data_IF_744307459724
#
_entry.id   IF_744307459724
#
_cell.length_a   1.000
_cell.length_b   1.000
_cell.length_c   1.000
_cell.angle_alpha   90.00
_cell.angle_beta   90.00
_cell.angle_gamma   90.00
#
_symmetry.space_group_name_H-M   'P 1'
#
loop_
_entity.id
_entity.type
_entity.pdbx_description
1 polymer ?
#
# COMPACT_ATOMS: atom_id res chain seq x y z
N UNK A 1 -8.70 9.51 6.60
CA UNK A 1 -9.49 8.62 5.78
C UNK A 1 -9.23 7.34 5.61
N UNK A 2 -9.87 6.04 5.92
CA UNK A 2 -9.52 4.62 5.48
C UNK A 2 -10.22 3.99 4.36
N UNK A 3 -9.36 3.32 3.74
CA UNK A 3 -10.44 2.61 2.66
C UNK A 3 -9.43 1.22 2.63
N UNK A 4 -10.56 0.13 2.06
CA UNK A 4 -9.68 -0.94 1.25
C UNK A 4 -10.15 -0.84 -0.33
N UNK A 5 -9.33 -0.55 -0.97
CA UNK A 5 -9.61 -0.92 -2.32
C UNK A 5 -9.95 -2.13 -2.67
N UNK A 6 -10.96 -2.39 -3.85
CA UNK A 6 -10.94 -3.45 -4.59
C UNK A 6 -9.90 -4.44 -4.88
N UNK A 7 -10.16 -6.19 -4.51
CA UNK A 7 -8.73 -6.68 -4.61
C UNK A 7 -8.57 -7.41 -5.73
N UNK A 8 -7.65 -8.06 -6.26
CA UNK A 8 -7.04 -8.81 -7.27
C UNK A 8 -6.89 -8.47 -7.76
N UNK A 9 -6.35 -8.85 -9.44
CA UNK A 9 -5.55 -8.32 -10.06
C UNK A 9 -6.87 -8.06 -11.22
N UNK A 10 -8.01 -8.89 -11.48
CA UNK A 10 -9.23 -8.82 -12.58
C UNK A 10 -9.80 -7.18 -12.11
N UNK A 11 -10.05 -6.80 -10.83
CA UNK A 11 -10.73 -6.13 -10.63
C UNK A 11 -9.74 -4.39 -10.43
N UNK A 12 -8.89 -4.56 -11.72
CA UNK A 12 -7.62 -3.35 -11.45
C UNK A 12 -8.70 -1.83 -12.35
N UNK A 13 -10.07 -2.26 -13.09
CA UNK A 13 -10.61 -1.30 -13.33
C UNK A 13 -11.94 -0.46 -12.42
N UNK A 14 -12.00 -1.41 -11.25
CA UNK A 14 -12.94 -0.99 -10.74
C UNK A 14 -12.35 -0.45 -9.16
N UNK A 15 -10.66 -0.70 -8.80
CA UNK A 15 -9.70 0.00 -8.18
C UNK A 15 -9.28 0.87 -8.54
N UNK A 16 -9.30 1.31 -10.15
CA UNK A 16 -8.82 2.64 -10.32
C UNK A 16 -10.10 3.49 -10.21
N UNK A 17 -11.35 3.32 -10.53
CA UNK A 17 -12.75 4.12 -10.41
C UNK A 17 -12.79 4.38 -9.06
N UNK A 18 -12.18 3.52 -7.79
CA UNK A 18 -12.46 3.88 -6.27
C UNK A 18 -11.38 5.17 -6.54
N UNK A 19 -9.95 4.45 -6.79
CA UNK A 19 -8.99 5.38 -6.33
C UNK A 19 -9.03 6.99 -6.86
N UNK A 20 -10.09 7.25 -8.18
CA UNK A 20 -10.09 8.75 -8.92
C UNK A 20 -11.07 9.40 -7.66
N UNK A 21 -12.22 8.60 -7.44
CA UNK A 21 -13.07 9.11 -6.52
C UNK A 21 -12.68 9.37 -5.45
N UNK A 22 -11.61 8.66 -4.57
CA UNK A 22 -11.05 9.38 -3.24
C UNK A 22 -10.17 10.43 -3.73
N UNK A 23 -9.27 10.35 -4.53
CA UNK A 23 -8.85 11.71 -5.12
C UNK A 23 -9.67 12.72 -5.16
N UNK A 24 -11.18 12.76 -5.64
CA UNK A 24 -11.88 13.61 -5.95
C UNK A 24 -12.84 14.07 -4.72
N UNK A 25 -12.53 13.56 -3.44
CA UNK A 25 -13.11 13.28 -2.22
C UNK A 25 -11.85 14.27 -1.19
N UNK A 26 -10.73 14.31 -2.25
CA UNK A 26 -9.74 15.20 -1.56
C UNK A 26 -10.12 16.73 -1.77
N UNK A 27 -10.70 16.94 -3.05
CA UNK A 27 -10.62 18.52 -3.64
C UNK A 27 -11.83 18.61 -2.98
N UNK A 28 -13.02 17.85 -2.90
CA UNK A 28 -14.00 18.62 -2.39
C UNK A 28 -14.40 18.89 -0.81
N UNK A 29 -12.54 18.58 -0.50
CA UNK A 29 -12.58 18.91 1.25
C UNK A 29 -11.39 20.31 1.02
N UNK A 30 -12.17 21.08 2.29
CA UNK A 30 -11.44 22.55 2.62
C UNK A 30 -9.91 22.42 2.30
N UNK A 31 -9.74 23.51 1.55
CA UNK A 31 -8.28 22.93 1.30
C UNK A 31 -7.27 24.21 2.87
N UNK A 32 -7.82 24.35 3.28
CA UNK A 32 -6.84 24.67 4.64
C UNK A 32 -6.89 22.99 5.61
N UNK A 33 -7.31 22.14 4.89
CA UNK A 33 -7.29 20.95 6.02
C UNK A 33 -6.18 20.22 5.88
N UNK A 34 -5.36 19.77 6.21
CA UNK A 34 -4.51 18.23 5.77
C UNK A 34 -5.13 16.77 6.14
N UNK A 35 -5.47 16.07 4.38
CA UNK A 35 -6.06 14.88 4.28
C UNK A 35 -4.98 13.99 4.62
N UNK A 36 -5.07 12.90 5.57
CA UNK A 36 -4.13 11.59 5.83
C UNK A 36 -5.21 10.50 5.34
N UNK A 37 -5.19 9.89 4.30
CA UNK A 37 -5.42 8.53 3.54
C UNK A 37 -4.80 7.29 3.54
N UNK A 38 -5.30 6.66 4.84
CA UNK A 38 -4.61 5.41 4.89
C UNK A 38 -5.14 4.16 4.53
N UNK A 39 -4.62 2.86 3.73
CA UNK A 39 -5.41 1.97 4.25
C UNK A 39 -4.74 0.67 2.88
N UNK A 40 -5.71 -0.22 2.96
CA UNK A 40 -5.27 -1.42 1.68
C UNK A 40 -5.71 -0.79 0.01
N UNK A 41 -4.72 -0.16 -0.31
CA UNK A 41 -5.44 0.28 -1.09
C UNK A 41 -5.04 -0.92 -3.02
N UNK A 42 -4.84 -1.95 -2.86
CA UNK A 42 -4.67 -3.20 -3.53
C UNK A 42 -3.58 -2.56 -4.79
N UNK A 43 -3.51 -1.56 -4.81
CA UNK A 43 -2.49 -1.31 -6.05
C UNK A 43 -1.38 -1.23 -6.48
N UNK A 44 -1.45 -1.22 -7.64
CA UNK A 44 -0.09 -1.34 -8.54
C UNK A 44 0.64 -0.20 -8.93
N UNK A 45 1.41 0.22 -9.26
CA UNK A 45 2.07 1.57 -9.70
C UNK A 45 1.86 1.78 -11.27
N UNK A 46 1.32 0.74 -11.50
CA UNK A 46 1.02 1.33 -13.31
C UNK A 46 -0.17 1.94 -13.21
N UNK A 47 -1.08 1.03 -12.26
CA UNK A 47 -2.73 1.76 -12.64
C UNK A 47 -2.28 3.65 -11.83
N UNK A 48 -1.61 3.72 -11.16
CA UNK A 48 -1.61 4.81 -10.07
C UNK A 48 -1.04 5.78 -11.47
N UNK A 49 -0.28 5.43 -12.31
CA UNK A 49 -0.03 5.93 -14.01
C UNK A 49 -1.10 6.38 -14.64
N UNK A 50 -2.28 5.19 -15.23
CA UNK A 50 -3.02 4.77 -15.76
C UNK A 50 -4.02 5.88 -15.51
N UNK A 51 -4.08 6.56 -14.33
CA UNK A 51 -5.65 7.51 -13.55
C UNK A 51 -4.17 8.97 -13.49
N UNK A 52 -3.37 8.96 -14.14
CA UNK A 52 -2.99 10.44 -14.52
C UNK A 52 -1.91 10.63 -12.99
N UNK A 53 -1.86 9.77 -12.40
CA UNK A 53 -0.96 10.32 -10.80
C UNK A 53 -1.71 10.75 -9.99
N UNK A 54 -0.79 10.98 -9.02
CA UNK A 54 -1.60 11.69 -7.83
C UNK A 54 -1.35 13.38 -8.29
N UNK A 55 -2.21 13.88 -7.44
CA UNK A 55 -2.68 15.54 -7.69
C UNK A 55 -0.75 15.92 -6.85
N UNK A 56 -0.70 17.28 -7.57
CA UNK A 56 0.91 18.14 -6.85
C UNK A 56 0.57 18.49 -5.40
N UNK A 57 -0.50 18.53 -5.06
CA UNK A 57 -0.52 18.78 -3.43
C UNK A 57 -0.82 17.75 -2.70
N UNK A 58 -0.84 16.47 -3.12
CA UNK A 58 -0.79 14.96 -2.59
C UNK A 58 0.67 14.18 -2.77
N UNK A 59 0.83 13.53 -1.36
CA UNK A 59 2.09 13.08 -1.21
C UNK A 59 1.77 11.52 -0.49
N UNK A 60 3.08 10.64 -1.39
CA UNK A 60 2.80 9.06 -1.22
C UNK A 60 3.46 9.15 0.37
N UNK A 61 3.83 8.51 1.43
CA UNK A 61 4.47 8.71 2.71
C UNK A 61 5.79 8.01 2.53
N UNK A 62 5.70 6.85 1.81
CA UNK A 62 6.66 6.20 1.29
C UNK A 62 7.27 6.52 0.36
N UNK A 63 7.59 7.63 -0.74
CA UNK A 63 7.94 8.23 -1.22
C UNK A 63 8.58 9.64 -0.32
N UNK A 64 7.81 10.16 0.32
CA UNK A 64 8.63 11.54 0.74
C UNK A 64 9.47 11.21 1.81
N UNK A 65 9.28 9.56 2.25
CA UNK A 65 10.64 9.58 3.23
C UNK A 65 11.54 9.03 2.75
N UNK A 66 11.60 9.05 1.49
CA UNK A 66 13.14 8.43 1.29
C UNK A 66 13.21 7.12 0.16
N UNK A 67 11.67 6.60 -0.13
CA UNK A 67 11.81 5.47 -0.57
C UNK A 67 12.21 4.17 -0.44
N UNK A 68 12.53 3.75 1.08
CA UNK A 68 13.38 3.00 1.73
C UNK A 68 12.92 1.70 1.05
N UNK A 69 14.02 0.87 0.87
CA UNK A 69 13.76 -0.46 0.36
C UNK A 69 13.01 -1.42 1.47
N UNK A 70 13.56 -1.17 2.44
CA UNK A 70 13.53 -2.21 3.68
C UNK A 70 11.89 -2.55 4.32
N UNK A 71 11.22 -1.31 4.01
CA UNK A 71 9.61 -1.02 4.13
C UNK A 71 8.97 -1.34 2.61
N UNK A 72 9.49 -1.33 1.71
CA UNK A 72 8.43 -1.24 0.22
C UNK A 72 7.61 -2.04 0.35
N UNK A 73 7.57 -3.32 0.41
CA UNK A 73 6.36 -4.14 0.29
C UNK A 73 5.96 -4.93 1.87
N UNK A 74 4.65 -4.18 1.81
CA UNK A 74 3.55 -4.51 3.03
C UNK A 74 2.89 -5.75 2.71
N UNK A 75 2.79 -6.31 1.86
CA UNK A 75 2.15 -7.63 1.33
C UNK A 75 3.38 -8.58 0.76
N UNK A 76 4.30 -9.56 1.38
CA UNK A 76 5.45 -10.12 0.92
C UNK A 76 5.43 -11.56 1.36
N UNK A 77 5.09 -12.48 0.06
CA UNK A 77 5.21 -13.70 0.31
C UNK A 77 6.82 -14.49 0.58
N UNK A 78 7.50 -13.81 0.37
CA UNK A 78 8.93 -14.49 0.33
C UNK A 78 9.18 -13.97 1.80
N UNK A 79 8.56 -13.55 2.73
CA UNK A 79 9.12 -12.90 4.33
C UNK A 79 7.75 -13.66 5.26
N UNK A 80 6.48 -13.72 4.63
CA UNK A 80 5.09 -13.87 5.21
C UNK A 80 4.65 -15.36 4.45
N UNK A 81 4.57 -16.24 5.31
CA UNK A 81 3.55 -17.28 4.75
C UNK A 81 2.65 -17.86 5.27
N UNK A 82 1.76 -17.45 6.14
CA UNK A 82 0.19 -17.13 6.09
C UNK A 82 -0.63 -16.99 5.16
N UNK A 83 -0.23 -17.12 3.87
CA UNK A 83 -0.46 -17.54 2.94
C UNK A 83 0.01 -18.68 1.86
N UNK A 84 -0.32 -19.05 0.92
CA UNK A 84 0.27 -20.02 -0.16
C UNK A 84 0.09 -19.85 -1.56
N UNK A 85 0.72 -19.82 -1.80
CA UNK A 85 0.89 -19.61 -3.52
C UNK A 85 0.99 -21.09 -3.91
N UNK A 86 -0.21 -21.59 -3.93
CA UNK A 86 -0.16 -23.47 -4.88
C UNK A 86 -0.38 -22.76 -6.37
N UNK A 87 0.67 -22.31 -7.08
CA UNK A 87 0.91 -21.79 -8.39
C UNK A 87 0.33 -23.01 -9.30
N UNK A 88 0.08 -24.11 -9.05
CA UNK A 88 0.36 -25.32 -9.69
C UNK A 88 -1.24 -25.83 -10.35
N UNK A 89 -2.13 -25.21 -9.04
CA UNK A 89 -3.45 -25.86 -9.36
C UNK A 89 -4.30 -25.14 -9.99
N UNK A 90 -4.43 -23.79 -9.64
CA UNK A 90 -5.72 -22.47 -10.10
C UNK A 90 -4.87 -22.54 -12.03
N UNK A 91 -3.49 -22.35 -12.47
CA UNK A 91 -3.34 -22.50 -14.10
C UNK A 91 -3.90 -23.18 -14.51
N UNK A 92 -4.03 -24.34 -14.37
CA UNK A 92 -4.28 -26.10 -15.44
C UNK A 92 -3.38 -26.03 -15.92
N UNK A 93 -1.75 -25.66 -15.20
CA UNK A 93 -0.39 -26.38 -16.09
C UNK A 93 -0.22 -27.38 -15.48
N UNK A 94 -0.89 -28.72 -16.04
CA UNK A 94 -0.35 -29.74 -16.12
C UNK A 94 1.36 -29.74 -16.17
N UNK A 95 1.98 -30.47 -14.73
CA UNK A 95 3.14 -29.85 -14.31
C UNK A 95 4.11 -30.60 -15.56
N UNK A 96 4.86 -30.26 -16.43
CA UNK A 96 5.45 -30.74 -17.49
C UNK A 96 7.29 -30.99 -16.93
N UNK A 97 7.36 -31.57 -16.41
CA UNK A 97 9.03 -32.07 -16.64
C UNK A 97 10.07 -31.60 -14.94
N UNK A 98 9.98 -32.40 -14.05
CA UNK A 98 11.30 -33.04 -13.71
C UNK A 98 12.09 -31.91 -13.20
N UNK A 99 12.27 -31.07 -12.63
CA UNK A 99 13.10 -29.70 -11.85
C UNK A 99 11.75 -29.33 -10.84
N UNK A 100 12.24 -28.72 -9.52
CA UNK A 100 12.48 -27.79 -8.39
C UNK A 100 12.24 -26.50 -8.85
N UNK A 101 10.80 -26.19 -9.61
CA UNK A 101 10.48 -24.60 -9.66
C UNK A 101 9.99 -24.10 -8.94
N UNK A 102 11.31 -22.89 -8.57
CA UNK A 102 10.71 -22.68 -7.29
C UNK A 102 9.59 -21.33 -7.75
N UNK A 103 8.08 -22.00 -7.01
CA UNK A 103 7.04 -21.08 -6.72
C UNK A 103 7.39 -19.72 -6.73
N UNK A 104 6.62 -19.12 -7.88
CA UNK A 104 6.70 -17.59 -7.67
C UNK A 104 6.06 -16.77 -6.56
N UNK A 105 6.79 -16.41 -5.89
CA UNK A 105 6.54 -15.78 -4.91
C UNK A 105 6.20 -14.50 -4.67
N UNK A 106 4.71 -13.52 -5.33
CA UNK A 106 4.96 -11.68 -5.36
C UNK A 106 4.90 -11.47 -3.83
N UNK A 107 5.25 -10.07 -4.27
CA UNK A 107 5.53 -9.01 -3.83
C UNK A 107 4.67 -7.90 -3.50
N UNK A 108 3.79 -6.88 -2.88
CA UNK A 108 3.40 -5.47 -3.18
C UNK A 108 3.26 -4.82 -2.23
N UNK A 109 3.29 -3.60 -2.93
CA UNK A 109 2.86 -2.75 -1.37
C UNK A 109 1.44 -2.31 -2.25
N UNK A 110 0.67 -2.88 -1.09
CA UNK A 110 -0.84 -2.39 -1.11
C UNK A 110 -1.34 -1.65 -0.25
N UNK A 111 -0.52 -1.67 0.73
CA UNK A 111 -0.44 -0.50 1.90
C UNK A 111 -0.48 0.54 1.53
N UNK A 112 -0.94 1.75 1.67
CA UNK A 112 -0.52 3.37 1.35
C UNK A 112 -0.60 3.94 2.32
N UNK A 113 0.06 5.58 2.10
CA UNK A 113 -0.31 6.49 2.98
C UNK A 113 -0.11 7.59 2.34
N UNK A 114 -1.48 8.53 1.54
CA UNK A 114 -1.56 9.53 0.90
C UNK A 114 -2.00 10.47 1.40
N UNK A 115 -1.26 11.91 1.51
CA UNK A 115 -1.13 13.23 2.45
C UNK A 115 -1.11 13.99 1.41
N UNK A 116 -2.31 14.99 1.38
CA UNK A 116 -3.21 16.27 0.88
C UNK A 116 -2.69 16.98 1.76
N UNK A 117 -1.79 18.06 1.30
CA UNK A 117 -1.22 19.18 2.15
C UNK A 117 -2.61 20.19 2.41
N UNK A 118 -2.48 21.12 3.56
CA UNK A 118 -2.89 22.18 3.66
C UNK A 118 -2.12 23.39 2.97
N UNK A 119 -3.37 24.13 1.88
CA UNK A 119 -3.01 25.33 1.51
C UNK A 119 -3.26 26.47 2.37
N UNK A 120 -2.92 27.43 2.22
CA UNK A 120 -1.35 28.36 1.58
C UNK A 120 -0.21 27.59 2.04
N UNK A 121 -0.43 26.81 3.29
CA UNK A 121 1.37 26.38 3.96
C UNK A 121 0.95 24.98 4.54
N UNK A 122 1.73 23.73 4.15
CA UNK A 122 1.64 22.69 5.03
C UNK A 122 1.88 23.01 6.43
N UNK A 123 1.28 22.25 6.88
CA UNK A 123 1.35 22.25 8.64
C UNK A 123 2.31 21.04 9.05
N UNK A 124 2.03 19.76 8.61
CA UNK A 124 1.98 18.32 8.72
C UNK A 124 3.27 17.84 7.70
N UNK A 125 4.65 17.42 8.51
CA UNK A 125 5.30 16.65 7.19
C UNK A 125 5.54 15.36 8.14
N UNK A 126 5.57 14.23 7.14
CA UNK A 126 5.85 12.76 7.50
C UNK A 126 7.28 12.47 7.22
N UNK A 127 7.78 12.62 8.56
CA UNK A 127 8.87 12.48 9.00
C UNK A 127 9.47 10.57 8.55
N UNK A 128 8.43 10.04 9.14
CA UNK A 128 8.98 8.27 9.47
C UNK A 128 7.72 7.23 8.49
N UNK A 129 8.15 6.44 8.04
CA UNK A 129 7.50 5.42 7.60
C UNK A 129 7.85 3.90 7.70
N UNK A 130 7.39 3.13 8.14
CA UNK A 130 7.73 2.27 8.54
C UNK A 130 6.71 0.81 8.68
N UNK A 131 7.38 -0.24 8.93
CA UNK A 131 6.35 -1.85 9.22
C UNK A 131 6.18 -2.31 10.45
N UNK A 132 5.05 -2.42 10.99
CA UNK A 132 5.10 -3.49 12.22
C UNK A 132 4.53 -4.19 12.16
N UNK A 133 4.46 -5.45 12.97
CA UNK A 133 3.57 -7.04 12.86
C UNK A 133 4.59 -7.86 12.35
N UNK A 134 6.10 -7.50 12.08
CA UNK A 134 7.20 -8.50 11.68
C UNK A 134 7.23 -9.87 12.57
N UNK A 135 6.61 -9.82 13.92
CA UNK A 135 7.15 -10.96 14.88
C UNK A 135 6.01 -11.68 14.84
N UNK A 136 6.35 -13.37 14.29
CA UNK A 136 5.49 -14.43 14.76
C UNK A 136 5.02 -14.15 16.23
N UNK A 137 3.46 -14.81 15.86
CA UNK A 137 2.70 -14.50 17.62
C UNK A 137 3.76 -16.44 18.08
N UNK A 138 3.58 -16.30 19.60
CA UNK A 138 3.73 -17.36 20.24
C UNK A 138 2.52 -18.56 21.07
N UNK A 139 1.95 -19.57 21.21
CA UNK A 139 3.11 -20.20 20.59
C UNK A 139 2.18 -20.81 18.99
N UNK A 140 1.64 -20.36 18.39
CA UNK A 140 1.30 -20.39 17.04
C UNK A 140 2.57 -19.62 15.60
N UNK A 141 3.14 -20.69 15.24
CA UNK A 141 3.92 -20.11 13.92
C UNK A 141 3.31 -18.93 12.62
N UNK A 142 2.33 -18.29 12.97
CA UNK A 142 2.10 -17.12 12.19
C UNK A 142 2.55 -15.83 12.46
N UNK A 143 2.29 -15.15 11.11
CA UNK A 143 2.41 -13.46 11.64
C UNK A 143 0.91 -12.66 12.11
N UNK A 144 1.12 -12.28 12.80
CA UNK A 144 -0.50 -11.49 13.07
C UNK A 144 -1.48 -11.43 11.59
N UNK A 145 -0.81 -10.67 10.43
CA UNK A 145 -1.79 -10.94 9.02
C UNK A 145 -0.53 -11.49 8.25
N UNK A 146 -1.09 -11.87 7.40
CA UNK A 146 -0.15 -12.06 5.81
C UNK A 146 0.03 -10.10 5.14
N UNK A 147 -0.38 -9.47 6.00
CA UNK A 147 0.35 -8.03 5.40
C UNK A 147 1.36 -7.74 6.88
N UNK A 148 1.98 -6.93 6.43
CA UNK A 148 2.73 -5.88 7.53
C UNK A 148 1.95 -4.75 7.32
N UNK A 149 1.69 -4.54 9.21
CA UNK A 149 1.08 -3.06 9.34
C UNK A 149 2.04 -2.20 9.06
N UNK A 150 1.37 -0.60 8.64
CA UNK A 150 2.55 0.76 8.41
C UNK A 150 1.89 1.46 9.67
N UNK A 151 3.41 1.86 9.74
CA UNK A 151 3.70 2.69 10.40
C UNK A 151 4.06 4.14 10.39
N UNK A 152 3.57 5.57 10.82
CA UNK A 152 3.87 6.43 10.29
C UNK A 152 4.07 7.62 11.25
N UNK A 153 5.10 8.66 11.54
CA UNK A 153 4.95 9.75 12.42
C UNK A 153 5.40 11.04 11.40
N UNK A 154 4.85 11.82 12.35
CA UNK A 154 4.67 12.94 11.96
C UNK A 154 5.12 14.30 12.95
N UNK A 155 6.37 15.50 12.25
CA UNK A 155 6.27 16.62 12.58
C UNK A 155 4.87 17.98 12.55
N UNK A 156 4.64 18.19 13.32
CA UNK A 156 3.44 19.25 12.94
C UNK A 156 3.97 20.43 13.89
N UNK A 157 3.72 21.99 12.35
CA UNK A 157 4.00 22.94 12.90
C UNK A 157 2.60 23.87 13.57
N UNK A 158 3.05 24.88 14.46
CA UNK A 158 2.13 25.54 14.68
C UNK A 158 1.53 26.43 13.68
N UNK A 159 0.37 27.63 13.79
CA UNK A 159 -0.02 28.15 12.97
C UNK A 159 0.73 29.18 12.94
N UNK A 160 1.47 29.99 12.06
CA UNK A 160 2.01 31.24 11.98
C UNK A 160 0.74 32.33 11.81
#
# INVERSE_FOLDING_TARGET
MNTHLESTKEFSAIRQQQLAHLLRMFDSIDKRQTIIAAGDFNLRDKELAAIGGLPSNVQDAWIATGRRREVQYTWDMMRNDNLQCNGDEELGRQSCSGGRRQSFKPRMRFDRVLIRHSEPSSRIDVVHFGLIGLERLKPNVCFPSDHWGVITSYQIYPNS
#
